data_IF_614355330017
#
_entry.id   IF_614355330017
#
_cell.length_a   1.000
_cell.length_b   1.000
_cell.length_c   1.000
_cell.angle_alpha   90.00
_cell.angle_beta   90.00
_cell.angle_gamma   90.00
#
_symmetry.space_group_name_H-M   'P 1'
#
loop_
_entity.id
_entity.type
_entity.pdbx_description
1 polymer ?
#
# COMPACT_ATOMS: atom_id res chain seq x y z
N UNK A 1 -62.47 3.96 32.74
CA UNK A 1 -61.20 3.24 31.99
C UNK A 1 -60.76 4.25 31.12
N UNK A 2 -59.94 5.37 31.49
CA UNK A 2 -59.10 5.86 30.38
C UNK A 2 -58.01 5.38 29.74
N UNK A 3 -58.00 4.89 28.50
CA UNK A 3 -56.67 4.14 28.10
C UNK A 3 -56.32 5.15 27.39
N UNK A 4 -54.41 4.94 27.97
CA UNK A 4 -53.83 6.38 27.74
C UNK A 4 -52.97 6.15 26.47
N UNK A 5 -53.04 6.82 25.36
CA UNK A 5 -52.14 6.73 23.96
C UNK A 5 -50.88 7.39 24.38
N UNK A 6 -49.81 6.32 24.61
CA UNK A 6 -48.77 7.23 24.99
C UNK A 6 -48.17 7.74 23.13
N UNK A 7 -47.94 8.81 23.16
CA UNK A 7 -48.00 9.85 21.93
C UNK A 7 -46.11 9.77 21.49
N UNK A 8 -45.71 8.43 21.47
CA UNK A 8 -43.96 8.27 21.17
C UNK A 8 -43.92 8.96 20.15
N UNK A 9 -43.16 10.30 20.14
CA UNK A 9 -42.88 10.92 18.49
C UNK A 9 -41.45 10.49 18.64
N UNK A 10 -40.81 9.54 17.75
CA UNK A 10 -39.82 8.96 17.39
C UNK A 10 -39.31 10.19 16.31
N UNK A 11 -38.67 10.92 17.20
CA UNK A 11 -38.09 11.98 15.85
C UNK A 11 -37.29 11.35 15.03
N UNK A 12 -37.53 11.45 13.49
CA UNK A 12 -36.65 11.47 12.63
C UNK A 12 -35.37 10.88 12.40
N UNK A 13 -35.50 9.83 11.48
CA UNK A 13 -34.05 9.52 10.84
C UNK A 13 -33.00 9.23 10.83
N UNK A 14 -32.14 8.35 11.51
CA UNK A 14 -30.92 7.87 11.55
C UNK A 14 -30.55 8.10 9.89
N UNK A 15 -30.51 8.89 9.29
CA UNK A 15 -29.97 8.98 7.63
C UNK A 15 -28.73 8.91 8.15
N UNK A 16 -28.35 7.92 7.66
CA UNK A 16 -26.52 7.95 6.81
C UNK A 16 -25.90 9.08 7.60
N UNK A 17 -24.58 8.39 8.94
CA UNK A 17 -23.76 9.35 8.55
C UNK A 17 -22.78 9.06 7.27
N UNK A 18 -23.11 9.97 6.79
CA UNK A 18 -22.58 10.20 5.65
C UNK A 18 -21.28 10.71 5.89
N UNK A 19 -19.92 10.74 5.86
CA UNK A 19 -19.07 10.95 6.08
C UNK A 19 -18.23 12.34 5.43
N UNK A 20 -18.94 13.26 5.94
CA UNK A 20 -18.83 14.53 5.12
C UNK A 20 -17.52 14.82 4.75
N UNK A 21 -16.31 14.56 4.42
CA UNK A 21 -14.93 14.40 4.38
C UNK A 21 -15.02 15.59 3.50
N UNK A 22 -14.47 16.76 3.93
CA UNK A 22 -13.99 17.91 3.10
C UNK A 22 -12.96 17.25 2.24
N UNK A 23 -13.03 18.38 0.80
CA UNK A 23 -12.23 17.60 -0.14
C UNK A 23 -10.69 17.53 -0.33
N UNK A 24 -10.64 18.76 0.34
CA UNK A 24 -9.04 18.91 1.60
C UNK A 24 -8.83 17.70 2.34
N UNK A 25 -9.74 16.74 2.87
CA UNK A 25 -9.22 15.81 4.09
C UNK A 25 -9.52 14.53 2.85
N UNK A 26 -10.20 14.93 1.72
CA UNK A 26 -10.09 13.42 0.88
C UNK A 26 -8.96 13.79 0.31
N UNK A 27 -7.93 14.57 -0.24
CA UNK A 27 -7.18 14.94 -0.90
C UNK A 27 -5.63 14.59 -0.12
N UNK A 28 -5.78 14.62 1.42
CA UNK A 28 -4.69 14.56 2.09
C UNK A 28 -4.95 13.14 2.06
N UNK A 29 -6.29 11.89 2.64
CA UNK A 29 -6.13 10.80 2.39
C UNK A 29 -5.28 10.06 1.15
N UNK A 30 -5.56 10.51 0.15
CA UNK A 30 -5.07 9.98 -0.80
C UNK A 30 -3.35 9.95 -0.89
N UNK A 31 -3.02 11.43 -0.83
CA UNK A 31 -1.43 11.46 -0.79
C UNK A 31 -0.59 11.21 0.34
N UNK A 32 -1.59 10.90 1.49
CA UNK A 32 -1.19 9.49 2.36
C UNK A 32 -0.98 8.05 2.01
N UNK A 33 -1.97 7.69 1.08
CA UNK A 33 -2.01 6.75 1.32
C UNK A 33 -1.18 6.26 -0.52
N UNK A 34 -0.60 7.19 -0.95
CA UNK A 34 0.11 7.50 -2.13
C UNK A 34 1.65 7.29 -1.40
N UNK A 35 2.15 7.69 -0.28
CA UNK A 35 3.27 7.70 0.38
C UNK A 35 3.56 6.86 0.80
N UNK A 36 2.48 5.88 1.31
CA UNK A 36 2.34 4.53 2.21
C UNK A 36 2.88 3.46 1.22
N UNK A 37 2.23 3.63 0.25
CA UNK A 37 2.13 2.79 -1.07
C UNK A 37 3.55 2.84 -1.62
N UNK A 38 4.58 4.01 -2.04
CA UNK A 38 5.48 4.25 -2.25
C UNK A 38 6.42 4.09 -1.41
N UNK A 39 6.63 4.32 -0.08
CA UNK A 39 7.11 3.71 1.17
C UNK A 39 7.30 1.84 1.15
N UNK A 40 6.31 1.62 1.05
CA UNK A 40 5.74 0.11 0.67
C UNK A 40 6.87 -0.80 -0.23
N UNK A 41 6.65 -0.28 -1.74
CA UNK A 41 7.55 -0.63 -2.40
C UNK A 41 9.10 -0.74 -2.71
N UNK A 42 9.00 0.94 -1.86
CA UNK A 42 10.62 0.62 -1.96
C UNK A 42 11.13 -0.36 -0.89
N UNK A 43 10.68 -0.17 0.52
CA UNK A 43 10.76 -1.64 1.69
C UNK A 43 11.34 -2.90 1.10
N UNK A 44 10.21 -3.40 -0.22
CA UNK A 44 10.32 -4.31 -0.76
C UNK A 44 11.30 -4.31 -2.01
N UNK A 45 11.55 -3.45 -2.42
CA UNK A 45 13.09 -3.60 -3.35
C UNK A 45 13.88 -3.49 -2.17
N UNK A 46 14.12 -2.70 -1.51
CA UNK A 46 15.75 -3.28 -0.74
C UNK A 46 15.28 -4.73 -0.07
N UNK A 47 14.60 -4.81 0.30
CA UNK A 47 13.95 -6.15 1.10
C UNK A 47 14.47 -7.34 0.32
N UNK A 48 14.45 -7.31 -1.09
CA UNK A 48 15.23 -8.51 -2.29
C UNK A 48 16.63 -8.09 -2.19
N UNK A 49 17.11 -6.90 -2.50
CA UNK A 49 18.78 -6.69 -2.42
C UNK A 49 19.37 -7.46 -1.05
N UNK A 50 18.94 -6.77 0.06
CA UNK A 50 19.18 -7.55 1.09
C UNK A 50 19.32 -9.33 0.64
N UNK A 51 18.32 -9.92 0.50
CA UNK A 51 18.49 -11.22 0.20
C UNK A 51 19.09 -11.34 -0.58
N UNK A 52 19.60 -10.90 -1.71
CA UNK A 52 20.95 -11.43 -2.82
C UNK A 52 21.88 -11.17 -2.20
N UNK A 53 22.47 -10.21 -1.44
CA UNK A 53 23.61 -10.18 -1.05
C UNK A 53 23.73 -11.20 -0.05
N UNK A 54 22.65 -11.60 0.99
CA UNK A 54 23.27 -13.13 2.13
C UNK A 54 23.20 -13.88 0.64
N UNK A 55 22.38 -13.89 -0.10
CA UNK A 55 23.14 -15.78 -0.90
C UNK A 55 24.30 -14.95 -1.09
N UNK A 56 24.73 -14.02 -1.99
CA UNK A 56 25.71 -13.62 -2.53
C UNK A 56 27.30 -14.09 -1.14
N UNK A 57 27.15 -13.55 -0.22
CA UNK A 57 27.65 -13.87 0.71
C UNK A 57 27.95 -15.07 1.44
N UNK A 58 26.66 -15.87 1.67
CA UNK A 58 26.74 -17.63 1.33
C UNK A 58 27.18 -18.27 0.67
N UNK A 59 27.51 -17.77 -0.48
CA UNK A 59 28.09 -18.36 -1.41
C UNK A 59 29.16 -18.60 -1.74
N UNK A 60 29.88 -17.04 -1.56
CA UNK A 60 31.60 -16.52 -1.68
C UNK A 60 31.72 -17.94 -0.06
N UNK A 61 31.25 -17.75 0.87
CA UNK A 61 31.82 -18.51 1.78
C UNK A 61 31.56 -19.98 1.81
N UNK A 62 31.19 -20.61 0.63
CA UNK A 62 30.72 -21.79 0.03
C UNK A 62 30.30 -22.79 1.15
N UNK A 63 29.10 -21.95 1.63
CA UNK A 63 28.10 -22.53 2.67
C UNK A 63 27.52 -23.41 1.95
N UNK A 64 26.83 -24.77 2.37
CA UNK A 64 25.84 -25.75 1.45
C UNK A 64 26.16 -25.58 -0.14
N UNK A 65 25.07 -25.52 -0.82
CA UNK A 65 24.97 -25.23 -2.39
C UNK A 65 25.30 -24.10 -3.03
N UNK A 66 26.56 -23.82 -3.40
CA UNK A 66 27.25 -22.77 -4.02
C UNK A 66 26.01 -21.97 -5.05
N UNK A 67 26.02 -23.23 -6.21
CA UNK A 67 25.17 -22.93 -7.21
C UNK A 67 23.80 -22.34 -7.05
N UNK A 68 23.58 -22.58 -6.32
CA UNK A 68 21.80 -22.57 -5.82
C UNK A 68 21.62 -21.11 -5.05
N UNK A 69 23.14 -21.08 -4.22
CA UNK A 69 22.99 -19.30 -3.85
C UNK A 69 22.98 -18.45 -5.17
N UNK A 70 23.95 -18.61 -5.71
CA UNK A 70 24.00 -18.21 -7.01
C UNK A 70 22.79 -17.75 -7.50
N UNK A 71 22.53 -18.66 -8.28
CA UNK A 71 20.83 -18.39 -8.81
C UNK A 71 19.75 -17.56 -7.88
N UNK A 72 19.75 -18.21 -6.30
CA UNK A 72 18.89 -17.15 -5.68
C UNK A 72 19.12 -15.96 -5.41
N UNK A 73 20.57 -15.19 -5.58
CA UNK A 73 21.13 -14.01 -5.82
C UNK A 73 20.83 -13.35 -7.16
N UNK A 74 20.65 -14.25 -8.22
CA UNK A 74 20.60 -13.53 -9.40
C UNK A 74 18.41 -13.24 -9.41
N UNK A 75 17.95 -13.93 -8.47
CA UNK A 75 16.15 -14.28 -8.63
C UNK A 75 15.97 -13.36 -8.00
N UNK A 76 16.68 -12.96 -6.93
CA UNK A 76 15.97 -11.84 -5.86
C UNK A 76 16.47 -10.66 -6.39
N UNK A 77 17.55 -10.71 -6.99
CA UNK A 77 18.17 -9.28 -8.10
C UNK A 77 16.88 -8.98 -8.90
N UNK A 78 16.92 -9.81 -10.19
CA UNK A 78 15.34 -9.70 -10.66
C UNK A 78 14.07 -9.38 -9.86
N UNK A 79 13.97 -10.02 -9.37
CA UNK A 79 12.66 -9.58 -8.00
C UNK A 79 12.72 -8.06 -7.78
N UNK A 80 13.51 -7.46 -7.47
CA UNK A 80 14.17 -5.78 -6.68
C UNK A 80 13.90 -5.38 -8.33
N UNK A 81 14.02 -5.49 -9.31
CA UNK A 81 13.99 -4.90 -10.85
C UNK A 81 12.65 -4.69 -11.03
N UNK A 82 11.68 -5.69 -11.38
CA UNK A 82 10.08 -5.92 -11.60
C UNK A 82 9.75 -4.65 -10.20
N UNK A 83 10.11 -4.71 -8.76
CA UNK A 83 8.85 -4.44 -7.79
C UNK A 83 9.33 -2.72 -8.48
N UNK A 84 10.47 -2.66 -8.60
CA UNK A 84 10.70 -1.14 -8.57
C UNK A 84 9.95 -0.66 -10.23
N UNK A 85 10.08 -1.54 -10.87
CA UNK A 85 9.25 -1.37 -12.36
C UNK A 85 7.56 -1.08 -12.35
N UNK A 86 7.31 -1.92 -11.37
CA UNK A 86 5.77 -2.25 -10.88
C UNK A 86 5.34 -1.00 -9.85
N UNK A 87 6.27 -0.16 -9.37
CA UNK A 87 6.18 1.09 -8.37
C UNK A 87 6.48 1.95 -9.53
N UNK A 88 7.44 2.14 -10.53
CA UNK A 88 7.08 2.95 -11.46
C UNK A 88 5.84 2.96 -12.15
N UNK A 89 5.18 1.79 -12.70
CA UNK A 89 4.06 1.97 -13.12
C UNK A 89 2.48 2.22 -12.76
N UNK A 90 2.43 1.88 -11.15
CA UNK A 90 1.94 2.47 -10.20
C UNK A 90 1.42 3.76 -9.75
N UNK A 91 2.76 4.57 -9.84
CA UNK A 91 2.99 6.04 -9.65
C UNK A 91 2.22 6.83 -11.01
N UNK A 92 2.41 5.84 -12.25
CA UNK A 92 2.11 6.67 -13.81
C UNK A 92 0.39 6.16 -13.87
N UNK A 93 -0.04 5.90 -13.57
CA UNK A 93 -1.53 5.08 -13.39
C UNK A 93 -2.59 5.91 -12.63
N UNK A 94 -2.01 6.85 -11.71
CA UNK A 94 -2.45 7.68 -10.71
C UNK A 94 -3.43 8.58 -11.59
N UNK A 95 -4.70 8.88 -11.34
CA UNK A 95 -5.42 9.84 -11.67
C UNK A 95 -4.70 11.15 -11.55
N UNK A 96 -4.14 12.07 -12.52
CA UNK A 96 -3.34 13.16 -12.14
C UNK A 96 -4.96 14.46 -11.35
N UNK A 97 -4.56 14.60 -10.30
CA UNK A 97 -5.45 15.78 -9.93
C UNK A 97 -6.16 16.92 -11.02
N UNK A 98 -7.17 17.04 -11.12
CA UNK A 98 -7.82 18.32 -12.19
C UNK A 98 -6.48 19.37 -11.68
N UNK A 99 -5.98 19.96 -13.13
CA UNK A 99 -5.66 21.19 -12.51
C UNK A 99 -6.30 22.89 -11.90
N UNK A 100 -5.81 23.65 -12.11
CA UNK A 100 -6.56 24.52 -11.21
C UNK A 100 -6.56 25.07 -12.33
N UNK A 101 -8.15 25.44 -12.92
CA UNK A 101 -8.86 26.28 -14.01
C UNK A 101 -8.87 27.66 -13.77
#
# INVERSE_FOLDING_TARGET
MDDTADHFETGASSSEQRCNRTPNEMAMGSAMAEALARHGHHALVEAHERAADAHRRLGQAGAGDVDEHHRLEQWHRWCAVVEDQLAAEADVNLPRPPGPS
#
